data_IF_177610747063
#
_entry.id   IF_177610747063
#
_cell.length_a   1.000
_cell.length_b   1.000
_cell.length_c   1.000
_cell.angle_alpha   90.00
_cell.angle_beta   90.00
_cell.angle_gamma   90.00
#
_symmetry.space_group_name_H-M   'P 1'
#
loop_
_entity.id
_entity.type
_entity.pdbx_description
1 polymer ?
#
# COMPACT_ATOMS: atom_id res chain seq x y z
N UNK A 1 3.79 44.67 96.19
CA UNK A 1 4.48 43.35 95.19
C UNK A 1 2.88 42.25 95.22
N UNK A 2 3.20 42.13 94.13
CA UNK A 2 2.39 40.96 93.26
C UNK A 2 1.54 41.32 91.76
N UNK A 3 2.71 41.00 90.66
CA UNK A 3 2.96 40.92 89.45
C UNK A 3 2.09 39.46 89.35
N UNK A 4 0.51 39.96 87.83
CA UNK A 4 0.10 39.02 87.45
C UNK A 4 0.35 38.83 86.01
N UNK A 5 0.99 38.10 85.79
CA UNK A 5 1.38 38.07 84.16
C UNK A 5 0.62 38.24 82.93
N UNK A 6 0.75 38.79 81.98
CA UNK A 6 -0.05 39.21 80.96
C UNK A 6 0.30 37.51 79.42
N UNK A 7 -0.47 36.90 79.81
CA UNK A 7 -0.15 35.50 78.62
C UNK A 7 -0.48 35.86 77.39
N UNK A 8 0.48 36.74 76.41
CA UNK A 8 0.33 37.13 75.01
C UNK A 8 -0.09 35.18 74.28
N UNK A 9 -0.98 35.34 73.58
CA UNK A 9 -1.12 34.22 72.89
C UNK A 9 -0.69 34.23 71.41
N UNK A 10 0.13 34.28 71.43
CA UNK A 10 0.60 34.45 69.30
C UNK A 10 0.18 33.06 69.35
N UNK A 11 -0.92 33.51 68.09
CA UNK A 11 -1.56 32.02 67.05
C UNK A 11 -0.32 32.11 65.89
N UNK A 12 0.13 31.30 65.23
CA UNK A 12 1.06 30.94 64.39
C UNK A 12 -0.05 30.40 63.37
N UNK A 13 -0.20 30.78 62.48
CA UNK A 13 -0.38 30.45 61.48
C UNK A 13 -0.01 29.84 60.70
N UNK A 14 0.22 28.49 60.51
CA UNK A 14 0.92 27.93 59.31
C UNK A 14 0.10 27.79 58.18
N UNK A 15 0.20 28.73 57.01
CA UNK A 15 -0.11 28.73 55.74
C UNK A 15 0.67 27.52 55.40
N UNK A 16 0.21 26.37 55.36
CA UNK A 16 0.75 25.45 54.49
C UNK A 16 0.46 25.32 52.68
N UNK A 17 1.36 26.42 52.10
CA UNK A 17 1.75 26.73 50.91
C UNK A 17 1.85 25.09 50.44
N UNK A 18 0.82 24.55 49.94
CA UNK A 18 0.42 23.09 49.09
C UNK A 18 1.27 23.43 47.32
N UNK A 19 2.47 23.44 47.27
CA UNK A 19 2.98 23.67 45.80
C UNK A 19 2.37 21.96 45.04
N UNK A 20 0.86 22.08 44.99
CA UNK A 20 0.85 21.63 43.96
C UNK A 20 1.73 21.52 42.66
N UNK A 21 2.68 20.41 42.71
CA UNK A 21 3.30 20.41 41.11
C UNK A 21 2.17 19.97 39.95
N UNK A 22 1.35 20.84 38.71
CA UNK A 22 1.10 20.22 37.90
C UNK A 22 2.11 19.72 37.38
N UNK A 23 2.08 18.53 37.30
CA UNK A 23 2.50 17.22 36.49
C UNK A 23 1.96 17.51 35.63
N UNK A 24 2.60 18.35 34.81
CA UNK A 24 1.86 18.38 33.19
C UNK A 24 2.09 16.90 33.06
N UNK A 25 0.67 16.17 32.52
CA UNK A 25 0.89 15.05 31.64
C UNK A 25 1.30 15.34 30.15
N UNK A 26 2.76 14.89 30.18
CA UNK A 26 3.21 14.64 28.55
C UNK A 26 1.72 14.32 28.48
N UNK A 27 1.23 14.82 27.56
CA UNK A 27 0.07 14.13 26.29
C UNK A 27 0.77 13.40 25.90
N UNK A 28 0.79 11.69 26.80
CA UNK A 28 0.99 10.67 25.91
C UNK A 28 1.07 10.59 24.27
N UNK A 29 2.36 10.73 23.96
CA UNK A 29 3.05 10.18 22.67
C UNK A 29 1.85 9.17 22.44
N UNK A 30 1.23 9.97 20.97
CA UNK A 30 0.16 9.09 19.90
C UNK A 30 0.62 8.09 19.83
N UNK A 31 1.12 6.93 19.74
CA UNK A 31 1.54 5.69 19.61
C UNK A 31 0.59 5.14 18.61
N UNK A 32 0.04 5.85 17.59
CA UNK A 32 -1.07 5.80 16.16
C UNK A 32 -0.88 4.51 15.50
N UNK A 33 -0.79 3.79 15.55
CA UNK A 33 -0.07 2.71 14.97
C UNK A 33 -0.43 2.26 13.15
N UNK A 34 -1.10 2.72 12.93
CA UNK A 34 -1.65 3.40 11.92
C UNK A 34 -0.84 4.43 11.26
N UNK A 35 -0.14 5.03 11.79
CA UNK A 35 0.99 6.39 11.38
C UNK A 35 2.15 5.97 11.55
N UNK A 36 2.69 5.83 12.90
CA UNK A 36 4.04 4.95 13.01
C UNK A 36 4.28 3.40 11.94
N UNK A 37 3.21 2.51 12.04
CA UNK A 37 3.27 1.62 11.05
C UNK A 37 3.67 1.95 9.24
N UNK A 38 2.87 2.83 8.83
CA UNK A 38 3.03 2.97 7.78
C UNK A 38 4.69 3.79 7.27
N UNK A 39 4.92 4.22 8.32
CA UNK A 39 6.42 4.86 8.36
C UNK A 39 7.42 4.12 8.83
N UNK A 40 6.93 2.81 9.39
CA UNK A 40 7.98 1.58 9.60
C UNK A 40 7.95 0.84 8.22
N UNK A 41 6.92 0.59 7.77
CA UNK A 41 6.55 0.00 6.32
C UNK A 41 7.24 0.65 5.45
N UNK A 42 7.07 2.14 5.42
CA UNK A 42 7.98 2.83 4.49
C UNK A 42 9.22 3.10 4.27
N UNK A 43 9.74 2.60 5.33
CA UNK A 43 11.37 2.67 5.80
C UNK A 43 11.87 1.17 5.51
N UNK A 44 11.03 0.47 5.39
CA UNK A 44 11.77 -1.16 5.22
C UNK A 44 11.74 -0.86 3.10
N UNK A 45 10.47 -0.58 2.58
CA UNK A 45 10.11 -0.17 1.42
C UNK A 45 11.22 0.38 0.61
N UNK A 46 11.56 2.02 1.42
CA UNK A 46 12.76 2.86 0.55
C UNK A 46 14.32 2.31 1.13
N UNK A 47 14.14 1.46 1.81
CA UNK A 47 15.89 1.18 2.17
C UNK A 47 16.39 -0.33 2.46
N UNK A 48 15.25 -1.18 3.07
CA UNK A 48 15.81 -2.36 2.87
C UNK A 48 16.26 -3.00 1.74
N UNK A 49 17.39 -3.41 1.47
CA UNK A 49 17.67 -4.27 0.46
C UNK A 49 17.06 -5.85 0.12
N UNK A 50 17.00 -6.15 0.79
CA UNK A 50 15.76 -7.13 0.80
C UNK A 50 14.32 -7.04 0.23
N UNK A 51 13.73 -5.20 0.01
CA UNK A 51 12.46 -4.95 -0.77
C UNK A 51 12.98 -5.26 -2.30
N UNK A 52 14.06 -4.13 -2.59
CA UNK A 52 14.54 -4.35 -3.90
C UNK A 52 15.14 -5.73 -3.91
N UNK A 53 15.47 -7.21 -3.43
CA UNK A 53 16.17 -8.22 -3.70
C UNK A 53 14.79 -9.06 -3.49
N UNK A 54 13.08 -9.00 -3.20
CA UNK A 54 11.75 -9.33 -3.38
C UNK A 54 11.55 -8.98 -5.06
N UNK A 55 11.89 -7.83 -4.99
CA UNK A 55 11.17 -7.09 -6.48
C UNK A 55 11.55 -8.01 -7.50
N UNK A 56 13.36 -7.27 -7.50
CA UNK A 56 13.94 -8.70 -8.60
C UNK A 56 14.08 -9.72 -8.43
N UNK A 57 13.75 -10.30 -7.35
CA UNK A 57 13.16 -12.31 -7.78
C UNK A 57 11.86 -11.77 -8.44
N UNK A 58 10.51 -11.31 -8.09
CA UNK A 58 9.67 -11.49 -8.51
C UNK A 58 9.69 -11.07 -9.98
N UNK A 59 10.89 -10.24 -10.45
CA UNK A 59 10.22 -9.72 -12.32
C UNK A 59 11.25 -10.92 -13.02
N UNK A 60 12.56 -11.37 -12.25
CA UNK A 60 13.40 -12.75 -12.65
C UNK A 60 12.49 -13.44 -12.42
N UNK A 61 11.75 -14.28 -11.89
CA UNK A 61 10.75 -15.53 -12.04
C UNK A 61 9.47 -15.03 -13.33
N UNK A 62 9.29 -13.80 -13.25
CA UNK A 62 8.23 -13.07 -14.40
C UNK A 62 8.87 -13.17 -15.80
N UNK A 63 10.43 -12.99 -15.73
CA UNK A 63 11.17 -13.34 -17.16
C UNK A 63 10.76 -14.56 -17.60
N UNK A 64 11.51 -15.37 -16.42
CA UNK A 64 11.83 -16.86 -16.82
C UNK A 64 10.39 -17.69 -17.15
N UNK A 65 9.02 -17.22 -16.88
CA UNK A 65 7.93 -17.55 -17.34
C UNK A 65 7.64 -16.90 -18.62
N UNK A 66 7.48 -16.17 -18.85
CA UNK A 66 7.75 -15.44 -20.05
C UNK A 66 8.19 -16.14 -21.30
N UNK A 67 9.63 -16.43 -20.83
CA UNK A 67 10.44 -17.17 -21.67
C UNK A 67 9.97 -18.12 -22.33
N UNK A 68 8.94 -19.15 -21.17
CA UNK A 68 8.84 -20.51 -21.25
C UNK A 68 7.43 -20.13 -21.83
N UNK A 69 6.81 -19.02 -22.05
CA UNK A 69 5.42 -18.64 -23.09
C UNK A 69 5.93 -18.65 -24.38
N UNK A 70 6.57 -17.64 -24.33
CA UNK A 70 7.07 -17.46 -25.85
C UNK A 70 7.55 -18.59 -26.75
N UNK A 71 7.89 -19.74 -26.16
CA UNK A 71 8.29 -20.71 -26.83
C UNK A 71 7.09 -21.72 -27.29
N UNK A 72 5.62 -21.32 -26.87
CA UNK A 72 4.82 -22.16 -27.08
C UNK A 72 4.04 -21.77 -28.01
N UNK A 73 2.89 -22.20 -29.00
CA UNK A 73 2.26 -22.06 -29.77
C UNK A 73 1.21 -21.24 -29.11
N UNK A 74 0.91 -20.15 -29.73
CA UNK A 74 -0.82 -19.39 -28.51
C UNK A 74 -1.88 -18.99 -29.97
N UNK A 75 -3.27 -19.13 -29.78
CA UNK A 75 -4.02 -18.47 -30.77
C UNK A 75 -4.47 -17.17 -30.68
N UNK A 76 -3.98 -16.43 -29.58
CA UNK A 76 -3.42 -14.77 -29.53
C UNK A 76 -2.24 -14.27 -29.41
N UNK A 77 -2.18 -12.78 -29.79
CA UNK A 77 -0.77 -12.10 -29.50
C UNK A 77 -0.88 -12.81 -27.87
N UNK A 78 0.22 -12.64 -26.74
CA UNK A 78 0.88 -12.61 -26.01
C UNK A 78 0.69 -11.06 -24.78
N UNK A 79 -0.27 -11.00 -23.52
CA UNK A 79 -0.31 -10.06 -23.08
C UNK A 79 0.29 -10.28 -21.62
N UNK A 80 0.94 -9.14 -20.61
CA UNK A 80 1.16 -9.03 -19.66
C UNK A 80 0.56 -7.79 -19.38
N UNK A 81 -0.19 -8.96 -17.91
CA UNK A 81 -1.19 -7.49 -17.06
C UNK A 81 -0.72 -6.93 -16.07
N UNK A 82 -0.94 -6.04 -15.88
CA UNK A 82 0.20 -5.24 -14.17
C UNK A 82 -0.56 -4.23 -13.92
N UNK A 83 -0.71 -4.09 -12.59
CA UNK A 83 -1.08 -2.84 -11.48
C UNK A 83 0.18 -1.76 -11.56
N UNK A 84 -0.18 -0.78 -11.37
CA UNK A 84 0.90 0.65 -11.44
C UNK A 84 1.21 0.95 -9.85
N UNK A 85 0.59 0.72 -9.09
CA UNK A 85 1.29 1.29 -7.63
C UNK A 85 1.23 0.64 -6.59
N UNK A 86 3.08 0.67 -6.68
CA UNK A 86 3.52 -0.40 -5.46
C UNK A 86 4.34 -1.72 -6.83
N UNK A 87 3.75 -1.67 -7.83
CA UNK A 87 3.64 -2.72 -8.99
C UNK A 87 4.97 -2.17 -9.61
N UNK A 88 4.65 -1.00 -10.10
CA UNK A 88 5.51 -0.66 -11.72
C UNK A 88 5.72 0.78 -10.68
N UNK A 89 5.17 1.71 -10.05
CA UNK A 89 5.65 2.89 -9.76
C UNK A 89 5.56 2.62 -8.35
N UNK A 90 6.69 3.35 -7.61
CA UNK A 90 6.87 3.59 -6.04
C UNK A 90 6.20 4.94 -6.37
N UNK A 91 5.25 4.90 -4.92
CA UNK A 91 4.66 5.69 -4.14
C UNK A 91 4.78 6.15 -2.74
N UNK A 92 6.02 4.90 -2.11
CA UNK A 92 6.22 5.30 -0.99
C UNK A 92 6.09 6.89 -0.29
N UNK A 93 6.98 7.62 -1.17
CA UNK A 93 6.78 9.00 -0.39
C UNK A 93 5.45 9.81 -0.31
N UNK A 94 4.64 9.47 -0.94
CA UNK A 94 3.11 9.88 -0.53
C UNK A 94 3.07 9.33 0.79
N UNK A 95 2.68 7.96 1.13
CA UNK A 95 3.01 7.53 2.34
C UNK A 95 3.42 8.06 3.59
N UNK A 96 4.77 8.15 3.37
CA UNK A 96 5.66 8.89 4.31
C UNK A 96 4.95 10.49 4.52
N UNK A 97 4.94 11.42 3.55
CA UNK A 97 4.31 12.38 3.84
C UNK A 97 3.43 12.21 4.55
N UNK A 98 2.37 11.74 4.41
CA UNK A 98 1.01 11.32 4.88
C UNK A 98 1.05 11.46 6.43
N UNK A 99 1.73 10.13 6.67
CA UNK A 99 2.38 10.19 7.79
C UNK A 99 2.92 10.57 8.72
N UNK A 100 3.71 11.23 8.32
CA UNK A 100 4.56 13.18 8.96
C UNK A 100 3.60 13.93 9.08
N UNK A 101 2.85 14.16 8.61
CA UNK A 101 1.55 15.10 8.66
C UNK A 101 0.50 14.59 9.49
N UNK A 102 0.73 13.54 9.95
CA UNK A 102 -0.55 12.67 10.81
C UNK A 102 -1.92 12.63 10.54
N UNK A 103 -1.31 11.90 9.18
CA UNK A 103 -2.39 11.70 8.28
C UNK A 103 -2.66 10.50 7.52
N UNK A 104 -3.99 9.79 7.43
CA UNK A 104 -3.86 8.20 6.99
C UNK A 104 -4.24 8.90 5.40
N UNK A 105 -4.70 7.87 4.10
CA UNK A 105 -4.72 7.87 3.50
C UNK A 105 -6.10 9.37 3.03
N UNK A 106 -5.66 10.02 2.45
CA UNK A 106 -6.75 11.22 1.63
C UNK A 106 -6.75 11.08 0.39
N UNK A 107 -7.97 10.98 -0.04
CA UNK A 107 -7.89 11.46 -1.54
C UNK A 107 -7.66 12.26 -2.21
N UNK A 108 -7.98 13.47 -2.18
CA UNK A 108 -7.22 14.78 -2.48
C UNK A 108 -5.97 14.80 -2.49
N UNK A 109 -4.99 14.43 -1.28
CA UNK A 109 -3.72 14.28 -1.06
C UNK A 109 -3.28 13.41 -1.87
N UNK A 110 -3.97 12.23 -2.37
CA UNK A 110 -3.24 11.52 -3.52
C UNK A 110 -3.31 12.22 -5.03
N UNK A 111 -4.36 12.53 -5.31
CA UNK A 111 -4.50 13.38 -6.26
C UNK A 111 -3.65 14.16 -6.63
N UNK A 112 -2.80 15.28 -5.71
CA UNK A 112 -1.93 15.75 -5.33
C UNK A 112 -0.90 15.20 -5.33
N UNK A 113 -0.91 14.43 -5.18
CA UNK A 113 0.54 13.12 -5.47
C UNK A 113 0.91 12.78 -6.70
N UNK A 114 -0.20 12.13 -7.14
CA UNK A 114 0.15 11.77 -8.64
C UNK A 114 -0.16 12.89 -9.84
N UNK A 115 -0.85 14.46 -9.65
CA UNK A 115 -0.61 15.26 -10.43
C UNK A 115 1.19 15.49 -10.70
N UNK A 116 1.82 15.29 -9.93
CA UNK A 116 3.29 15.20 -9.36
C UNK A 116 4.04 14.64 -10.97
N UNK A 117 3.97 13.25 -11.01
CA UNK A 117 4.13 12.11 -12.08
C UNK A 117 5.87 12.03 -11.97
N UNK A 118 5.98 12.06 -10.58
CA UNK A 118 7.29 12.22 -9.85
C UNK A 118 7.47 11.12 -9.25
N UNK A 119 6.72 9.86 -9.04
CA UNK A 119 7.31 8.30 -8.65
C UNK A 119 8.19 7.84 -9.32
N UNK A 120 8.84 7.36 -8.44
CA UNK A 120 10.37 6.45 -9.01
C UNK A 120 9.83 5.01 -9.64
N UNK A 121 10.72 4.07 -10.10
CA UNK A 121 10.09 2.73 -10.79
C UNK A 121 10.50 2.01 -9.54
N UNK A 122 9.70 0.57 -9.34
CA UNK A 122 9.59 -0.55 -8.48
C UNK A 122 11.05 -1.14 -9.12
N UNK A 123 12.18 -1.85 -7.85
CA UNK A 123 13.31 -2.68 -8.66
C UNK A 123 12.74 -3.74 -9.49
N UNK A 124 13.49 -3.51 -10.89
CA UNK A 124 13.16 -4.36 -11.61
C UNK A 124 12.28 -4.59 -12.70
N UNK A 125 11.53 -3.71 -12.52
CA UNK A 125 9.89 -3.46 -13.15
C UNK A 125 10.63 -2.82 -14.57
N UNK A 126 11.50 -1.37 -14.36
CA UNK A 126 11.87 -1.03 -16.12
C UNK A 126 12.45 -1.99 -17.27
N UNK A 127 13.08 -3.15 -16.50
CA UNK A 127 13.90 -3.79 -17.32
C UNK A 127 13.34 -4.79 -18.02
N UNK A 128 12.38 -5.43 -16.87
CA UNK A 128 11.27 -6.36 -17.14
C UNK A 128 10.51 -5.88 -18.18
N UNK A 129 10.03 -5.13 -18.35
CA UNK A 129 8.70 -5.00 -19.14
C UNK A 129 9.43 -4.35 -20.02
N UNK A 130 10.19 -3.70 -20.23
CA UNK A 130 10.93 -3.33 -21.84
C UNK A 130 11.62 -4.81 -22.50
N UNK A 131 11.83 -5.84 -21.47
CA UNK A 131 12.55 -6.78 -22.29
C UNK A 131 10.89 -7.42 -22.67
N UNK A 132 10.09 -7.31 -21.90
CA UNK A 132 8.68 -8.21 -22.34
C UNK A 132 8.16 -7.50 -24.32
N UNK A 133 8.12 -5.96 -23.87
CA UNK A 133 7.66 -5.60 -25.29
C UNK A 133 9.14 -6.51 -26.47
N UNK A 134 10.06 -6.18 -26.25
CA UNK A 134 10.86 -7.00 -27.12
C UNK A 134 11.06 -7.83 -27.65
N UNK A 135 10.45 -8.58 -26.95
CA UNK A 135 9.93 -10.08 -27.32
C UNK A 135 8.25 -10.37 -28.01
N UNK A 136 8.17 -8.78 -28.30
CA UNK A 136 6.76 -9.05 -28.76
C UNK A 136 5.19 -9.34 -28.00
N UNK A 137 5.47 -9.02 -26.54
CA UNK A 137 4.41 -8.66 -25.43
C UNK A 137 3.91 -7.59 -25.39
N UNK A 138 2.74 -7.76 -25.28
CA UNK A 138 1.82 -6.92 -24.90
C UNK A 138 1.46 -6.58 -23.88
N UNK A 139 1.83 -4.96 -22.97
CA UNK A 139 1.91 -4.65 -22.15
C UNK A 139 0.58 -3.71 -21.64
N UNK A 140 -0.43 -4.21 -20.42
CA UNK A 140 -1.73 -3.77 -19.77
C UNK A 140 -1.78 -3.19 -18.82
N UNK A 141 -1.65 -1.79 -18.21
CA UNK A 141 -1.69 -1.09 -17.24
C UNK A 141 -3.16 -1.24 -16.44
N UNK A 142 -3.55 -2.48 -15.97
CA UNK A 142 -4.87 -2.13 -15.22
C UNK A 142 -4.69 -2.00 -13.59
N UNK A 143 -5.21 -0.38 -13.64
CA UNK A 143 -5.06 0.61 -12.02
C UNK A 143 -6.24 0.82 -11.21
N UNK A 144 -6.30 1.00 -10.06
CA UNK A 144 -7.48 1.19 -9.26
C UNK A 144 -7.37 2.74 -9.07
N UNK A 145 -6.23 3.45 -9.94
CA UNK A 145 -6.10 5.55 -9.93
C UNK A 145 -7.13 5.64 -11.15
N UNK A 146 -8.54 7.06 -10.74
CA UNK A 146 -9.04 7.55 -10.81
C UNK A 146 -9.28 8.19 -12.34
N UNK A 147 -9.83 8.01 -13.63
CA UNK A 147 -9.86 8.52 -15.28
C UNK A 147 -9.22 9.91 -15.01
N UNK A 148 -9.14 10.69 -14.28
CA UNK A 148 -8.76 12.40 -13.72
C UNK A 148 -7.21 12.29 -13.73
N UNK A 149 -6.52 11.22 -13.54
CA UNK A 149 -5.35 10.83 -12.93
C UNK A 149 -4.69 10.40 -14.50
N UNK A 150 -5.65 10.03 -15.62
CA UNK A 150 -5.02 9.15 -16.49
C UNK A 150 -3.44 10.19 -17.15
N UNK A 151 -3.73 11.45 -17.73
CA UNK A 151 -2.65 11.60 -18.07
C UNK A 151 -1.15 12.18 -17.21
N UNK A 152 -1.28 12.20 -16.21
CA UNK A 152 -0.09 12.38 -15.37
C UNK A 152 0.43 10.72 -15.18
N UNK A 153 -0.93 9.63 -15.11
CA UNK A 153 -0.04 8.26 -14.74
C UNK A 153 0.57 8.44 -16.28
N UNK A 154 -0.14 8.11 -17.36
CA UNK A 154 0.96 8.11 -18.60
C UNK A 154 1.93 8.72 -18.69
N UNK A 155 2.28 10.19 -18.30
CA UNK A 155 3.32 11.06 -17.97
C UNK A 155 4.40 10.60 -17.17
N UNK A 156 4.17 9.78 -15.73
CA UNK A 156 5.42 9.33 -15.22
C UNK A 156 5.43 7.54 -15.42
N UNK A 157 4.50 7.12 -16.38
CA UNK A 157 5.04 5.62 -17.16
C UNK A 157 6.30 6.01 -18.48
N UNK A 158 5.61 7.40 -19.27
CA UNK A 158 6.32 7.40 -20.39
C UNK A 158 7.93 8.42 -19.75
N UNK A 159 7.71 8.86 -18.79
CA UNK A 159 9.03 9.26 -18.34
C UNK A 159 10.39 8.61 -18.35
N UNK A 160 9.50 7.07 -18.08
CA UNK A 160 10.75 5.97 -17.98
C UNK A 160 10.78 5.24 -19.14
N UNK A 161 10.16 5.69 -20.18
CA UNK A 161 9.88 4.84 -21.41
C UNK A 161 9.00 3.45 -21.33
N UNK A 162 7.95 2.96 -19.96
CA UNK A 162 7.39 1.93 -19.84
C UNK A 162 7.09 1.71 -21.59
N UNK A 163 7.22 -0.01 -22.29
CA UNK A 163 5.97 0.17 -23.41
C UNK A 163 4.84 0.50 -23.55
N UNK A 164 3.86 0.49 -24.46
CA UNK A 164 3.08 0.94 -24.28
C UNK A 164 1.65 1.40 -23.14
N UNK A 165 2.78 2.59 -23.17
CA UNK A 165 2.38 3.94 -22.26
C UNK A 165 1.76 4.64 -23.33
N UNK A 166 0.25 4.13 -23.45
CA UNK A 166 -1.16 5.04 -24.09
C UNK A 166 -2.42 4.54 -23.21
N UNK A 167 -3.02 5.63 -23.96
CA UNK A 167 -4.53 5.61 -23.69
C UNK A 167 -5.36 4.55 -23.86
N UNK A 168 -4.73 3.23 -24.85
CA UNK A 168 -5.28 1.97 -24.92
C UNK A 168 -5.16 0.62 -24.54
N UNK A 169 -3.37 0.71 -23.87
CA UNK A 169 -3.28 0.26 -22.88
C UNK A 169 -3.16 0.09 -21.23
N UNK A 170 -3.88 1.95 -20.81
CA UNK A 170 -3.69 1.92 -19.42
C UNK A 170 -5.71 1.81 -19.33
N UNK A 171 -5.76 1.01 -18.66
CA UNK A 171 -7.26 0.78 -18.13
C UNK A 171 -7.32 1.25 -16.58
N UNK A 172 -8.11 2.42 -16.43
CA UNK A 172 -7.78 3.13 -14.86
C UNK A 172 -8.99 2.16 -14.35
N UNK A 173 -9.75 2.55 -13.62
CA UNK A 173 -10.53 2.60 -12.39
C UNK A 173 -12.21 2.75 -13.28
N UNK A 174 -12.84 1.84 -13.38
CA UNK A 174 -14.65 2.21 -13.88
C UNK A 174 -15.13 2.19 -12.29
N UNK A 175 -16.65 2.03 -12.66
CA UNK A 175 -17.75 1.80 -11.67
C UNK A 175 -17.19 1.20 -10.49
N UNK A 176 -16.60 0.52 -10.20
CA UNK A 176 -15.53 -0.91 -9.22
C UNK A 176 -14.29 -0.66 -8.97
N UNK A 177 -14.17 -1.22 -8.33
CA UNK A 177 -12.48 -1.23 -7.97
C UNK A 177 -11.96 -2.69 -8.48
N UNK A 178 -12.56 -3.60 -8.49
CA UNK A 178 -12.56 -4.80 -9.04
C UNK A 178 -11.95 -4.68 -10.28
N UNK A 179 -11.06 -5.54 -10.57
CA UNK A 179 -10.06 -5.40 -12.47
C UNK A 179 -10.76 -6.71 -12.91
N UNK A 180 -11.49 -7.00 -12.84
CA UNK A 180 -12.00 -8.37 -13.82
C UNK A 180 -12.29 -7.65 -15.07
N UNK A 181 -13.41 -6.88 -15.01
CA UNK A 181 -13.92 -6.45 -16.06
C UNK A 181 -12.91 -5.78 -16.91
N UNK A 182 -11.74 -5.57 -16.48
CA UNK A 182 -10.63 -4.44 -17.65
C UNK A 182 -10.21 -5.56 -18.08
N UNK A 183 -9.43 -6.89 -16.98
CA UNK A 183 -8.73 -8.64 -17.36
C UNK A 183 -9.42 -9.12 -18.77
N UNK A 184 -11.07 -9.38 -18.50
CA UNK A 184 -11.54 -9.70 -19.09
C UNK A 184 -11.74 -9.30 -21.16
N UNK A 185 -11.71 -7.93 -21.03
CA UNK A 185 -11.73 -7.06 -22.12
C UNK A 185 -10.52 -7.57 -23.15
N UNK A 186 -8.90 -7.89 -22.12
CA UNK A 186 -7.70 -8.20 -22.78
C UNK A 186 -8.02 -9.44 -23.12
N UNK A 187 -8.69 -10.24 -22.66
CA UNK A 187 -8.53 -11.88 -23.33
C UNK A 187 -9.79 -11.59 -24.17
N UNK A 188 -10.69 -10.65 -24.89
CA UNK A 188 -11.02 -10.98 -25.70
C UNK A 188 -9.87 -10.71 -26.88
N UNK A 189 -8.95 -10.08 -26.80
CA UNK A 189 -7.80 -9.47 -28.39
C UNK A 189 -6.43 -10.96 -27.83
N UNK A 190 -6.29 -10.92 -26.61
CA UNK A 190 -4.84 -11.20 -26.01
C UNK A 190 -5.01 -12.23 -25.08
N UNK A 191 -3.90 -13.34 -25.05
CA UNK A 191 -3.74 -14.14 -24.29
C UNK A 191 -3.71 -14.05 -23.30
N UNK A 192 -4.00 -13.72 -21.63
CA UNK A 192 -2.91 -13.24 -20.84
C UNK A 192 -1.74 -14.05 -20.07
N UNK A 193 -0.48 -14.05 -20.23
CA UNK A 193 0.48 -14.54 -20.06
C UNK A 193 1.09 -14.90 -18.01
N UNK A 194 0.78 -13.54 -18.01
CA UNK A 194 0.71 -13.05 -16.43
C UNK A 194 0.27 -11.77 -16.02
N UNK A 195 -0.18 -11.94 -14.46
CA UNK A 195 -0.63 -10.94 -13.75
C UNK A 195 0.31 -10.58 -12.98
N UNK A 196 0.69 -9.44 -12.89
CA UNK A 196 1.93 -8.35 -12.09
C UNK A 196 1.20 -7.64 -10.73
N UNK A 197 1.36 -7.90 -9.67
CA UNK A 197 0.56 -7.20 -8.47
C UNK A 197 1.28 -6.80 -7.15
N UNK A 198 0.84 -5.99 -6.60
CA UNK A 198 1.12 -6.14 -5.20
C UNK A 198 0.11 -6.62 -4.25
N UNK A 199 -1.30 -6.42 -4.74
CA UNK A 199 -2.73 -7.33 -3.72
C UNK A 199 -3.40 -8.30 -4.74
N UNK A 200 -3.87 -9.13 -3.91
CA UNK A 200 -4.28 -10.10 -4.58
C UNK A 200 -5.50 -10.46 -5.33
N UNK A 201 -6.04 -8.78 -5.49
CA UNK A 201 -7.58 -8.69 -5.93
C UNK A 201 -6.94 -7.96 -7.62
N UNK A 202 -5.16 -7.54 -7.90
CA UNK A 202 -4.55 -7.79 -9.13
C UNK A 202 -5.01 -8.89 -9.81
N UNK A 203 -5.34 -9.89 -8.86
CA UNK A 203 -4.76 -11.52 -10.28
C UNK A 203 -6.13 -11.92 -10.43
N UNK A 204 -7.13 -12.09 -9.14
CA UNK A 204 -8.15 -12.65 -9.42
C UNK A 204 -9.87 -11.65 -8.57
N UNK A 205 -10.85 -12.14 -9.10
CA UNK A 205 -12.07 -11.81 -8.50
C UNK A 205 -12.54 -12.40 -6.91
N UNK A 206 -11.75 -13.65 -7.22
CA UNK A 206 -11.84 -14.32 -5.90
C UNK A 206 -11.40 -13.42 -4.38
N UNK A 207 -10.72 -12.89 -4.83
CA UNK A 207 -10.00 -11.80 -3.59
C UNK A 207 -10.60 -10.83 -3.35
N UNK A 208 -11.96 -10.12 -4.37
CA UNK A 208 -12.28 -8.70 -4.30
C UNK A 208 -13.61 -8.95 -2.99
N UNK A 209 -12.92 -8.20 -1.88
CA UNK A 209 -13.88 -7.57 -0.57
C UNK A 209 -13.72 -8.71 0.25
N UNK A 210 -13.09 -9.72 0.23
CA UNK A 210 -13.13 -10.74 0.98
C UNK A 210 -12.50 -10.66 2.32
N UNK A 211 -12.87 -11.51 3.36
CA UNK A 211 -12.59 -11.20 5.12
C UNK A 211 -11.26 -12.11 4.75
N UNK A 212 -10.34 -11.68 5.64
CA UNK A 212 -8.96 -12.23 5.80
C UNK A 212 -9.16 -13.58 5.76
N UNK A 213 -9.96 -14.56 6.29
CA UNK A 213 -10.03 -16.18 6.57
C UNK A 213 -10.26 -16.36 5.10
N UNK A 214 -11.10 -16.03 4.26
CA UNK A 214 -11.30 -16.46 2.67
C UNK A 214 -10.08 -16.07 1.89
N UNK A 215 -9.60 -14.82 2.25
CA UNK A 215 -8.47 -14.08 1.54
C UNK A 215 -7.30 -15.50 1.48
N UNK A 216 -6.96 -16.20 2.85
CA UNK A 216 -5.87 -17.20 3.83
C UNK A 216 -6.44 -18.26 2.66
N UNK A 217 -7.55 -18.63 2.57
CA UNK A 217 -8.04 -20.03 1.85
C UNK A 217 -7.75 -20.17 0.35
N UNK A 218 -8.48 -19.00 0.05
CA UNK A 218 -8.10 -18.53 -1.99
C UNK A 218 -6.49 -18.60 -1.69
N UNK A 219 -5.90 -17.76 -1.14
CA UNK A 219 -4.48 -18.06 -1.54
C UNK A 219 -3.83 -19.46 -1.71
N UNK A 220 -4.12 -20.34 -0.64
CA UNK A 220 -3.86 -21.59 -0.31
C UNK A 220 -4.23 -22.60 -1.45
N UNK A 221 -5.48 -22.34 -2.13
CA UNK A 221 -6.56 -23.17 -2.86
C UNK A 221 -5.41 -22.92 -4.82
N UNK A 222 -5.08 -21.38 -4.48
CA UNK A 222 -4.38 -20.85 -5.56
C UNK A 222 -2.61 -20.61 -5.70
N UNK A 223 -2.18 -21.75 -4.63
CA UNK A 223 -0.83 -21.90 -4.72
C UNK A 223 0.47 -21.62 -5.44
N UNK A 224 -0.47 -22.72 -6.44
CA UNK A 224 0.31 -23.32 -7.46
C UNK A 224 0.70 -22.16 -8.73
N UNK A 225 -0.66 -20.95 -8.58
CA UNK A 225 -0.59 -20.23 -9.40
C UNK A 225 0.53 -19.00 -9.21
N UNK A 226 0.99 -19.04 -7.81
CA UNK A 226 2.26 -18.00 -7.24
C UNK A 226 3.48 -18.09 -8.33
N UNK A 227 3.95 -17.10 -8.52
CA UNK A 227 5.56 -17.26 -9.71
C UNK A 227 4.77 -18.29 -10.83
N UNK A 228 4.06 -18.42 -11.37
CA UNK A 228 3.76 -18.73 -12.28
C UNK A 228 2.84 -17.55 -13.17
N UNK A 229 1.59 -17.64 -13.29
CA UNK A 229 0.36 -16.49 -13.62
C UNK A 229 0.77 -15.52 -12.51
N UNK A 230 0.58 -15.84 -11.09
CA UNK A 230 0.83 -14.42 -10.45
C UNK A 230 1.82 -14.14 -10.38
N UNK A 231 2.62 -12.97 -10.38
CA UNK A 231 3.93 -12.46 -10.15
C UNK A 231 3.22 -11.58 -8.38
N UNK A 232 3.76 -11.89 -7.15
CA UNK A 232 3.71 -10.89 -6.30
C UNK A 232 5.07 -10.17 -5.80
N UNK A 233 4.24 -8.84 -5.61
CA UNK A 233 5.35 -7.75 -4.97
C UNK A 233 4.81 -7.40 -3.63
N UNK A 234 5.94 -7.04 -3.07
CA UNK A 234 5.70 -6.95 -1.53
C UNK A 234 5.36 -5.67 -1.13
N UNK A 235 4.22 -5.43 -0.54
CA UNK A 235 3.56 -4.14 -0.20
C UNK A 235 3.22 -4.49 1.14
N UNK A 236 3.63 -3.82 2.00
CA UNK A 236 3.58 -3.51 3.74
C UNK A 236 2.81 -2.55 4.13
N UNK A 237 2.95 -1.73 2.88
CA UNK A 237 2.19 -0.13 3.66
C UNK A 237 0.54 0.05 3.62
N UNK A 238 -0.07 -0.79 2.81
CA UNK A 238 -1.64 -0.84 2.64
C UNK A 238 -2.03 -1.74 1.39
N UNK A 239 -3.04 -1.69 1.30
CA UNK A 239 -3.17 -2.82 0.81
C UNK A 239 -4.92 -3.79 0.96
N UNK A 240 -5.63 -4.73 0.41
CA UNK A 240 -6.66 -5.17 0.40
C UNK A 240 -6.53 -5.84 1.96
N UNK A 241 -4.94 -6.24 2.29
CA UNK A 241 -5.04 -6.63 3.31
C UNK A 241 -5.04 -6.14 4.71
N UNK A 242 -4.76 -4.96 4.52
CA UNK A 242 -5.72 -4.11 5.80
C UNK A 242 -6.78 -3.51 6.15
N UNK A 243 -7.66 -3.46 4.57
CA UNK A 243 -8.57 -3.48 4.71
C UNK A 243 -9.77 -4.55 5.06
N UNK A 244 -8.98 -5.99 5.02
CA UNK A 244 -9.95 -7.20 5.37
C UNK A 244 -10.01 -6.57 6.71
N UNK A 245 -8.86 -6.36 7.43
CA UNK A 245 -9.23 -6.20 8.91
C UNK A 245 -9.78 -5.24 9.36
N UNK A 246 -9.97 -4.53 8.54
CA UNK A 246 -11.29 -3.32 8.75
C UNK A 246 -12.58 -3.67 8.58
N UNK A 247 -12.86 -4.70 7.87
CA UNK A 247 -13.89 -5.67 7.29
C UNK A 247 -14.74 -4.53 6.02
N UNK A 248 -13.47 -3.43 5.08
CA UNK A 248 -13.54 -2.48 4.12
C UNK A 248 -14.84 -1.63 4.57
N UNK A 249 -14.81 -1.58 6.22
CA UNK A 249 -15.19 -0.24 6.63
C UNK A 249 -14.34 0.98 6.40
N UNK A 250 -14.09 2.16 5.79
CA UNK A 250 -14.18 2.92 5.71
C UNK A 250 -13.91 4.34 6.26
N UNK A 251 -15.18 4.05 7.10
CA UNK A 251 -15.50 5.24 7.99
C UNK A 251 -14.39 5.01 9.43
N UNK A 252 -13.95 3.80 9.89
CA UNK A 252 -13.26 4.25 11.09
C UNK A 252 -12.13 4.72 11.31
N UNK A 253 -12.47 5.31 12.49
CA UNK A 253 -11.59 6.20 12.98
C UNK A 253 -10.32 5.95 13.18
N UNK A 254 -9.24 6.40 13.74
CA UNK A 254 -7.81 6.12 13.74
C UNK A 254 -7.60 5.06 15.04
N UNK A 255 -7.97 5.20 15.86
CA UNK A 255 -8.82 4.72 17.15
C UNK A 255 -9.20 3.70 17.02
N UNK A 256 -10.38 3.28 15.95
CA UNK A 256 -10.74 1.85 15.68
C UNK A 256 -9.61 1.32 15.19
N UNK A 257 -9.52 1.64 13.70
CA UNK A 257 -8.58 0.49 13.50
C UNK A 257 -7.28 0.43 14.29
N UNK A 258 -6.48 0.75 15.00
CA UNK A 258 -5.59 0.88 15.92
C UNK A 258 -5.79 -0.39 16.90
N UNK A 259 -7.12 -0.61 17.14
CA UNK A 259 -8.06 -1.58 18.41
C UNK A 259 -8.17 -2.85 17.22
N UNK A 260 -8.71 -3.04 15.74
CA UNK A 260 -8.68 -3.85 15.05
C UNK A 260 -7.34 -4.51 15.05
N UNK A 261 -6.04 -3.59 14.78
CA UNK A 261 -5.02 -4.45 14.43
C UNK A 261 -4.39 -5.30 15.40
N UNK A 262 -4.51 -4.35 16.66
CA UNK A 262 -4.05 -5.24 18.01
C UNK A 262 -4.89 -6.17 18.31
N UNK A 263 -6.08 -6.40 18.16
CA UNK A 263 -6.78 -7.52 18.29
C UNK A 263 -6.71 -8.73 17.01
N UNK A 264 -6.22 -8.35 16.14
CA UNK A 264 -5.78 -9.45 15.30
C UNK A 264 -4.48 -10.03 15.02
N UNK A 265 -3.52 -9.43 16.31
CA UNK A 265 -2.53 -10.19 15.81
C UNK A 265 -2.49 -11.29 17.03
N UNK A 266 -1.44 -12.21 16.66
CA UNK A 266 -1.48 -13.35 17.57
C UNK A 266 -0.33 -12.64 19.02
N UNK A 267 -0.95 -13.22 20.12
CA UNK A 267 -0.22 -12.46 21.30
C UNK A 267 0.33 -14.00 22.01
N UNK A 268 1.28 -14.04 23.03
CA UNK A 268 1.77 -14.72 23.75
C UNK A 268 0.93 -15.27 25.00
#
# INVERSE_FOLDING_TARGET
MKYKSLLLYTALCFTTVSCTVRISQTEGVSTDITKSGKLWASLWQQRAAEYDALCFQAYNVAKLRLDNSINASHPKPLAIVTDIDETVLDNSPNAVQQALLGKDFEQEAWYKWTSKAACDTVPGSYSFFKYAASKGVTVFYITNRDEREREATLKNLQKYGFPNADNEHLLLKQATSGKESRRKSVLTTHEIILLIGDNLSDFASLFDKKPEQERQAVTQNQSENFGKLFIVLPNATYGDWENAIFKYNYQLSPAQKEELIKNSLQKE
#
